data_IF_029068466325
#
_entry.id   IF_029068466325
#
_cell.length_a   1.000
_cell.length_b   1.000
_cell.length_c   1.000
_cell.angle_alpha   90.00
_cell.angle_beta   90.00
_cell.angle_gamma   90.00
#
_symmetry.space_group_name_H-M   'P 1'
#
loop_
_entity.id
_entity.type
_entity.pdbx_description
1 polymer ?
#
# COMPACT_ATOMS: atom_id res chain seq x y z
N UNK A 1 54.16 38.10 5.36
CA UNK A 1 53.10 37.53 4.54
C UNK A 1 52.69 35.85 4.77
N UNK A 2 53.26 35.33 5.74
CA UNK A 2 53.10 34.27 5.95
C UNK A 2 52.11 33.74 7.18
N UNK A 3 51.38 34.65 7.41
CA UNK A 3 49.94 34.51 8.57
C UNK A 3 48.62 34.54 8.12
N UNK A 4 48.74 35.82 7.06
CA UNK A 4 47.26 35.66 6.48
C UNK A 4 47.26 33.88 5.32
N UNK A 5 48.12 33.64 4.78
CA UNK A 5 47.91 31.91 4.20
C UNK A 5 47.25 31.06 5.37
N UNK A 6 47.44 31.33 6.18
CA UNK A 6 47.16 30.13 7.46
C UNK A 6 45.44 30.32 7.90
N UNK A 7 44.92 31.35 7.70
CA UNK A 7 43.51 31.87 8.09
C UNK A 7 42.04 31.01 6.98
N UNK A 8 43.14 31.68 5.73
CA UNK A 8 42.30 31.44 4.83
C UNK A 8 42.01 29.59 4.27
N UNK A 9 43.22 28.58 4.72
CA UNK A 9 42.86 27.52 4.70
C UNK A 9 41.84 26.43 5.89
N UNK A 10 41.27 27.79 7.31
CA UNK A 10 40.69 27.69 7.82
C UNK A 10 39.44 27.45 7.84
N UNK A 11 38.92 28.18 6.50
CA UNK A 11 37.67 28.41 6.25
C UNK A 11 37.08 27.68 4.75
N UNK A 12 37.64 26.49 4.64
CA UNK A 12 37.69 25.66 3.44
C UNK A 12 36.82 24.46 3.88
N UNK A 13 36.59 24.17 5.30
CA UNK A 13 35.85 22.88 5.94
C UNK A 13 34.46 23.29 6.02
N UNK A 14 33.73 23.96 5.34
CA UNK A 14 32.17 24.48 5.37
C UNK A 14 31.68 23.91 4.33
N UNK A 15 32.19 22.42 4.00
CA UNK A 15 30.92 21.96 3.32
C UNK A 15 30.04 21.55 4.32
N UNK A 16 28.83 22.54 3.94
CA UNK A 16 27.45 22.23 4.25
C UNK A 16 26.78 20.66 4.04
N UNK A 17 26.92 19.73 4.95
CA UNK A 17 26.21 18.40 4.18
C UNK A 17 25.09 18.60 4.28
N UNK A 18 24.50 19.12 2.94
CA UNK A 18 22.70 19.16 2.62
C UNK A 18 22.74 17.92 2.73
N UNK A 19 21.85 17.82 3.52
CA UNK A 19 20.73 16.46 3.76
C UNK A 19 20.26 15.90 2.21
N UNK A 20 20.49 14.43 2.41
CA UNK A 20 20.16 14.14 0.65
C UNK A 20 18.46 14.01 1.01
N UNK A 21 17.97 13.69 -0.16
CA UNK A 21 16.42 13.82 -0.31
C UNK A 21 15.56 12.76 0.35
N UNK A 22 16.31 11.59 0.15
CA UNK A 22 16.36 10.17 1.26
C UNK A 22 16.12 10.52 2.67
N UNK A 23 17.21 11.55 3.08
CA UNK A 23 17.25 11.42 4.31
C UNK A 23 16.56 12.56 5.04
N UNK A 24 16.38 13.55 4.04
CA UNK A 24 14.76 14.29 4.33
C UNK A 24 13.22 13.64 4.38
N UNK A 25 13.58 11.98 3.72
CA UNK A 25 12.01 11.75 3.67
C UNK A 25 12.13 10.04 4.79
N UNK A 26 12.93 10.02 5.55
CA UNK A 26 13.27 9.02 5.89
C UNK A 26 12.33 9.18 7.52
N UNK A 27 12.01 10.28 8.26
CA UNK A 27 10.91 10.20 9.15
C UNK A 27 9.64 9.68 8.44
N UNK A 28 8.95 10.17 7.27
CA UNK A 28 7.70 9.56 6.72
C UNK A 28 8.01 8.46 6.46
N UNK A 29 9.10 8.09 5.99
CA UNK A 29 9.28 6.14 5.96
C UNK A 29 8.94 5.71 7.09
N UNK A 30 9.64 6.28 8.22
CA UNK A 30 9.32 5.71 9.73
C UNK A 30 7.93 5.48 10.12
N UNK A 31 7.44 6.79 9.85
CA UNK A 31 5.88 6.45 9.67
C UNK A 31 5.00 5.52 9.57
N UNK A 32 5.54 5.36 7.93
CA UNK A 32 4.78 4.18 6.78
C UNK A 32 4.92 2.87 7.64
N UNK A 33 6.34 2.73 7.85
CA UNK A 33 6.29 1.17 9.02
C UNK A 33 5.66 1.35 9.97
N UNK A 34 5.65 2.35 10.81
CA UNK A 34 5.04 2.15 12.14
C UNK A 34 3.25 1.25 12.15
N UNK A 35 2.84 2.91 10.62
CA UNK A 35 1.53 2.26 10.18
C UNK A 35 1.63 0.97 9.96
N UNK A 36 2.28 0.27 9.33
CA UNK A 36 2.22 -0.91 8.74
C UNK A 36 1.99 -2.09 9.93
N UNK A 37 2.96 -1.82 11.06
CA UNK A 37 3.41 -2.18 12.45
C UNK A 37 1.80 -2.30 12.58
N UNK A 38 0.80 -1.25 13.11
CA UNK A 38 -0.11 -1.48 13.42
C UNK A 38 -1.29 -1.68 13.04
N UNK A 39 -0.96 -2.60 11.58
CA UNK A 39 -2.22 -2.78 10.89
C UNK A 39 -2.46 -2.15 10.03
N UNK A 40 -2.48 -1.32 10.40
CA UNK A 40 -3.52 0.20 9.45
C UNK A 40 -2.93 0.83 8.17
N UNK A 41 -3.23 -0.34 7.03
CA UNK A 41 -3.24 -0.69 6.42
C UNK A 41 -3.35 0.37 5.33
N UNK A 42 -4.61 0.96 5.14
CA UNK A 42 -5.19 1.66 4.47
C UNK A 42 -4.45 3.22 4.62
N UNK A 43 -4.31 3.27 5.96
CA UNK A 43 -3.39 4.86 6.12
C UNK A 43 -1.87 4.27 5.67
N UNK A 44 -1.18 3.54 5.61
CA UNK A 44 0.26 3.16 5.11
C UNK A 44 -0.22 3.30 3.49
N UNK A 45 -0.88 2.86 2.82
CA UNK A 45 -1.46 3.06 1.13
C UNK A 45 -1.23 5.12 1.27
N UNK A 46 -2.15 5.58 1.88
CA UNK A 46 -2.32 7.11 1.86
C UNK A 46 -1.08 7.82 1.98
N UNK A 47 -0.07 7.50 3.12
CA UNK A 47 0.98 7.85 3.23
C UNK A 47 2.16 7.83 2.60
N UNK A 48 2.28 6.41 1.76
CA UNK A 48 2.89 6.69 0.73
C UNK A 48 2.61 7.33 -0.69
N UNK A 49 1.52 7.36 -0.81
CA UNK A 49 1.20 8.84 -1.57
C UNK A 49 1.39 9.99 -1.25
N UNK A 50 1.82 10.60 -0.07
CA UNK A 50 2.22 11.86 0.54
C UNK A 50 3.92 11.52 0.47
N UNK A 51 4.23 10.43 0.38
CA UNK A 51 5.63 10.36 0.33
C UNK A 51 6.53 10.75 -1.15
N UNK A 52 5.92 9.98 -2.15
CA UNK A 52 5.85 10.33 -3.65
C UNK A 52 5.34 11.09 -3.62
N UNK A 53 4.76 12.10 -3.70
CA UNK A 53 4.16 13.39 -3.99
C UNK A 53 5.54 14.33 -3.41
N UNK A 54 5.86 13.87 -1.79
CA UNK A 54 6.57 15.58 -0.86
C UNK A 54 8.21 15.10 -1.46
N UNK A 55 8.52 13.99 -1.81
CA UNK A 55 9.70 13.40 -1.98
C UNK A 55 9.65 12.42 -3.49
N UNK A 56 9.75 13.24 -4.49
CA UNK A 56 9.55 12.51 -5.86
C UNK A 56 11.07 12.05 -6.08
N UNK A 57 11.85 12.79 -5.92
CA UNK A 57 13.84 12.06 -5.55
C UNK A 57 14.47 11.70 -4.85
N UNK A 58 13.36 11.34 -3.46
CA UNK A 58 14.26 10.17 -2.82
C UNK A 58 13.72 8.50 -3.61
N UNK A 59 14.82 8.36 -4.22
CA UNK A 59 14.45 7.34 -4.63
C UNK A 59 14.51 6.03 -4.12
N UNK A 60 15.44 5.78 -3.23
CA UNK A 60 15.79 5.03 -2.08
C UNK A 60 14.48 4.59 -1.67
N UNK A 61 14.61 5.68 -0.64
CA UNK A 61 12.96 5.53 0.29
C UNK A 61 12.11 5.31 -0.52
N UNK A 62 12.01 5.50 -1.60
CA UNK A 62 10.31 5.23 -2.47
C UNK A 62 10.65 3.58 -2.93
N UNK A 63 11.52 3.48 -2.79
CA UNK A 63 11.69 1.77 -3.29
C UNK A 63 11.69 1.09 -2.33
N UNK A 64 11.75 1.18 -0.76
CA UNK A 64 11.54 0.71 0.55
C UNK A 64 10.34 0.75 0.61
N UNK A 65 9.38 1.94 0.33
CA UNK A 65 8.16 1.92 0.42
C UNK A 65 6.78 1.35 0.01
N UNK A 66 7.50 1.07 -1.34
CA UNK A 66 6.99 -0.27 -2.61
C UNK A 66 7.46 -1.37 -2.24
N UNK A 67 8.01 -1.97 -1.29
CA UNK A 67 7.72 -3.07 -0.80
C UNK A 67 6.51 -3.39 0.31
N UNK A 68 6.43 -2.12 1.18
CA UNK A 68 6.06 -1.85 2.16
C UNK A 68 4.40 -1.50 1.37
N UNK A 69 3.98 -1.14 0.35
CA UNK A 69 3.04 -1.15 -0.35
C UNK A 69 2.31 -2.11 -0.90
N UNK A 70 3.35 -3.04 -1.62
CA UNK A 70 3.04 -4.21 -1.87
C UNK A 70 2.00 -5.29 -0.60
N UNK A 71 3.26 -5.16 0.12
CA UNK A 71 2.45 -5.93 1.67
C UNK A 71 1.43 -5.72 2.18
N UNK A 72 1.11 -3.97 2.18
CA UNK A 72 -0.25 -3.80 2.36
C UNK A 72 -1.23 -3.93 1.84
N UNK A 73 -1.09 -3.53 0.36
CA UNK A 73 -2.32 -3.86 -0.41
C UNK A 73 -2.71 -5.53 -0.27
N UNK A 74 -1.54 -6.84 -0.24
CA UNK A 74 -1.98 -7.91 -0.29
C UNK A 74 -2.77 -8.01 0.81
N UNK A 75 -2.43 -7.40 2.30
CA UNK A 75 -3.32 -7.65 3.10
C UNK A 75 -4.28 -7.40 3.09
N UNK A 76 -4.80 -6.19 2.32
CA UNK A 76 -6.20 -5.09 2.16
C UNK A 76 -6.79 -6.70 1.47
N UNK A 77 -6.45 -6.48 0.02
CA UNK A 77 -7.27 -7.73 -0.31
C UNK A 77 -7.33 -9.27 -0.26
N UNK A 78 -6.89 -9.62 0.86
CA UNK A 78 -7.00 -11.41 1.49
C UNK A 78 -7.93 -10.58 2.69
N UNK A 79 -8.27 -9.22 2.80
CA UNK A 79 -9.31 -9.09 3.99
C UNK A 79 -10.41 -9.00 3.58
N UNK A 80 -10.84 -8.22 2.09
CA UNK A 80 -11.27 -7.96 1.25
C UNK A 80 -12.47 -9.61 0.66
N UNK A 81 -11.22 -10.79 0.46
CA UNK A 81 -11.47 -11.59 0.01
C UNK A 81 -12.17 -12.46 0.94
N UNK A 82 -12.27 -12.08 2.33
CA UNK A 82 -12.66 -13.32 3.24
C UNK A 82 -14.14 -12.63 3.62
N UNK A 83 -14.15 -10.61 3.29
CA UNK A 83 -15.50 -10.40 3.80
C UNK A 83 -16.74 -10.96 2.19
N UNK A 84 -15.71 -11.24 0.98
CA UNK A 84 -16.60 -11.05 -0.31
C UNK A 84 -16.92 -12.95 -0.38
N UNK A 85 -16.22 -13.71 0.29
CA UNK A 85 -16.78 -15.23 0.22
C UNK A 85 -17.83 -15.02 1.16
N UNK A 86 -17.39 -14.29 2.78
CA UNK A 86 -18.77 -14.19 3.89
C UNK A 86 -20.26 -13.80 3.05
N UNK A 87 -20.33 -12.94 2.25
CA UNK A 87 -21.13 -12.17 1.51
C UNK A 87 -21.62 -13.33 0.20
N UNK A 88 -20.98 -13.90 -0.06
CA UNK A 88 -21.02 -14.81 -1.12
C UNK A 88 -22.20 -16.06 -0.72
N UNK A 89 -21.56 -16.58 0.46
CA UNK A 89 -22.28 -17.67 1.17
C UNK A 89 -23.46 -17.50 1.84
N UNK A 90 -23.44 -16.19 2.07
CA UNK A 90 -25.01 -15.56 2.76
C UNK A 90 -26.17 -15.49 1.76
N UNK A 91 -25.80 -15.23 0.51
CA UNK A 91 -26.40 -15.06 -0.85
C UNK A 91 -26.55 -16.32 -0.97
N UNK A 92 -25.79 -17.15 -1.69
CA UNK A 92 -26.04 -18.48 -2.01
C UNK A 92 -27.01 -19.35 -0.76
N UNK A 93 -26.67 -19.01 0.29
CA UNK A 93 -28.08 -19.64 1.29
C UNK A 93 -29.45 -19.19 1.12
N UNK A 94 -29.60 -17.65 1.13
CA UNK A 94 -30.68 -16.77 0.76
C UNK A 94 -31.27 -17.39 -0.88
N UNK A 95 -30.46 -18.01 -1.58
CA UNK A 95 -30.83 -18.60 -2.88
C UNK A 95 -31.62 -19.77 -2.95
N UNK A 96 -31.18 -20.81 -1.83
CA UNK A 96 -31.66 -21.68 -1.42
C UNK A 96 -32.78 -22.22 -0.88
N UNK A 97 -33.79 -20.99 -0.14
CA UNK A 97 -34.75 -20.94 0.25
C UNK A 97 -35.90 -20.80 -0.69
N UNK A 98 -36.70 -21.90 -0.24
CA UNK A 98 -37.96 -22.78 -1.51
C UNK A 98 -39.16 -22.05 -1.29
N UNK A 99 -39.31 -20.57 -1.14
CA UNK A 99 -40.30 -19.41 -1.62
C UNK A 99 -39.98 -18.40 -2.14
N UNK A 100 -38.61 -18.27 -3.25
CA UNK A 100 -38.72 -16.83 -3.55
C UNK A 100 -39.35 -16.26 -4.92
N UNK A 101 -40.08 -15.56 -4.90
CA UNK A 101 -40.76 -14.62 -6.19
C UNK A 101 -39.64 -14.82 -7.14
N UNK A 102 -40.44 -14.50 -8.44
CA UNK A 102 -39.04 -14.64 -9.30
C UNK A 102 -38.05 -13.43 -9.59
N UNK A 103 -38.77 -12.31 -9.26
CA UNK A 103 -38.11 -11.13 -9.09
C UNK A 103 -36.72 -10.81 -7.94
N UNK A 104 -37.48 -11.47 -6.82
CA UNK A 104 -36.71 -11.50 -5.37
C UNK A 104 -35.28 -12.64 -5.98
N UNK A 105 -35.36 -13.72 -6.77
CA UNK A 105 -34.56 -14.73 -7.35
C UNK A 105 -33.42 -13.85 -8.42
N UNK A 106 -34.29 -13.33 -9.04
CA UNK A 106 -33.41 -12.50 -10.29
C UNK A 106 -32.53 -11.49 -9.24
N UNK A 107 -33.01 -10.55 -7.98
CA UNK A 107 -32.08 -9.56 -7.41
C UNK A 107 -30.86 -10.51 -6.94
N UNK A 108 -31.54 -11.95 -6.33
CA UNK A 108 -30.28 -12.51 -5.77
C UNK A 108 -29.05 -13.10 -6.62
N UNK A 109 -29.53 -13.56 -7.44
CA UNK A 109 -28.59 -13.53 -8.96
C UNK A 109 -27.55 -13.02 -9.46
N UNK A 110 -28.15 -11.83 -9.47
CA UNK A 110 -26.99 -10.44 -10.11
C UNK A 110 -26.42 -10.38 -8.91
N UNK A 111 -26.59 -10.49 -7.54
CA UNK A 111 -25.88 -10.02 -6.46
C UNK A 111 -24.92 -10.87 -6.21
N UNK A 112 -24.98 -12.14 -6.58
CA UNK A 112 -24.17 -13.36 -6.35
C UNK A 112 -23.14 -13.26 -7.34
N UNK A 113 -23.54 -13.30 -8.54
CA UNK A 113 -22.50 -13.17 -9.80
C UNK A 113 -21.27 -11.78 -9.29
N UNK A 114 -22.30 -10.60 -8.97
CA UNK A 114 -21.14 -9.63 -8.99
C UNK A 114 -20.45 -9.40 -7.91
N UNK A 115 -20.54 -10.84 -6.57
CA UNK A 115 -19.72 -11.12 -5.21
C UNK A 115 -18.74 -11.78 -5.75
N UNK A 116 -19.18 -13.07 -7.07
CA UNK A 116 -18.10 -13.75 -7.66
C UNK A 116 -17.21 -13.17 -8.04
N UNK A 117 -17.68 -12.33 -9.31
CA UNK A 117 -16.82 -11.12 -9.92
C UNK A 117 -15.63 -10.67 -9.20
N UNK A 118 -16.30 -10.02 -8.09
CA UNK A 118 -15.15 -9.32 -7.29
C UNK A 118 -14.32 -10.22 -6.15
N UNK A 119 -14.53 -11.75 -6.30
CA UNK A 119 -13.87 -12.71 -5.31
C UNK A 119 -12.66 -12.95 -6.43
N UNK A 120 -13.18 -13.19 -7.55
CA UNK A 120 -12.02 -13.62 -8.23
C UNK A 120 -10.73 -12.37 -8.80
N UNK A 121 -11.60 -11.24 -8.93
CA UNK A 121 -10.70 -9.89 -9.43
C UNK A 121 -9.59 -10.18 -8.07
N UNK A 122 -10.12 -10.31 -6.96
CA UNK A 122 -9.76 -9.85 -5.77
C UNK A 122 -8.51 -11.02 -5.64
N UNK A 123 -8.51 -12.52 -5.50
CA UNK A 123 -7.66 -13.63 -5.99
C UNK A 123 -6.81 -13.65 -7.05
N UNK A 124 -6.97 -12.61 -8.30
CA UNK A 124 -6.23 -12.54 -9.05
C UNK A 124 -5.04 -11.12 -8.69
N UNK A 125 -5.44 -10.21 -8.00
CA UNK A 125 -4.69 -9.17 -7.19
C UNK A 125 -3.62 -9.72 -6.70
N UNK A 126 -3.84 -10.58 -5.65
CA UNK A 126 -2.94 -11.35 -4.76
C UNK A 126 -1.81 -12.13 -5.56
N UNK A 127 -2.70 -13.32 -6.22
CA UNK A 127 -1.55 -13.43 -7.08
C UNK A 127 -0.89 -12.60 -8.32
N UNK A 128 -1.28 -11.69 -8.04
CA UNK A 128 -0.11 -10.80 -9.12
C UNK A 128 0.99 -10.27 -8.06
N UNK A 129 0.51 -9.84 -7.15
CA UNK A 129 0.95 -9.06 -5.95
C UNK A 129 2.31 -10.24 -5.46
N UNK A 130 2.03 -11.48 -5.78
CA UNK A 130 3.12 -12.67 -5.19
C UNK A 130 3.78 -13.30 -6.18
N UNK A 131 3.31 -13.25 -7.67
CA UNK A 131 4.00 -13.27 -8.71
C UNK A 131 5.45 -11.71 -8.90
N UNK A 132 4.58 -10.90 -8.39
CA UNK A 132 5.90 -9.24 -8.52
C UNK A 132 7.05 -9.73 -7.20
N UNK A 133 6.32 -10.40 -6.24
CA UNK A 133 7.41 -10.30 -5.04
C UNK A 133 8.48 -11.46 -5.37
N UNK A 134 8.26 -12.45 -6.11
CA UNK A 134 9.23 -13.31 -6.48
C UNK A 134 10.19 -13.13 -7.50
N UNK A 135 9.91 -12.02 -8.68
CA UNK A 135 10.77 -11.56 -9.48
C UNK A 135 11.66 -10.81 -8.98
#
# INVERSE_FOLDING_TARGET
>A
MNKILLLLALLALTVSCEQSEDEKAAPLLAKIDSLYKAERYQDVLDSIGVLRDRFPRAINTRKTALGIWQMASMKLAQADIARTDSALQVQEQALKQGKLTSQRKAQLLVRRDSLKIRYEALCQMVKAIQKKQAQ
#
